data_IF_773918547937
#
_entry.id   IF_773918547937
#
_cell.length_a   1.000
_cell.length_b   1.000
_cell.length_c   1.000
_cell.angle_alpha   90.00
_cell.angle_beta   90.00
_cell.angle_gamma   90.00
#
_symmetry.space_group_name_H-M   'P 1'
#
loop_
_entity.id
_entity.type
_entity.pdbx_description
1 polymer ?
#
# COMPACT_ATOMS: atom_id res chain seq x y z
N UNK A 1 24.32 -18.09 0.35
CA UNK A 1 24.10 -17.36 1.04
C UNK A 1 24.83 -16.59 1.76
N UNK A 2 26.00 -16.57 2.15
CA UNK A 2 26.81 -16.14 3.08
C UNK A 2 26.95 -14.41 1.97
N UNK A 3 27.20 -15.01 1.68
CA UNK A 3 27.28 -12.90 0.02
C UNK A 3 26.26 -12.31 0.21
N UNK A 4 24.89 -12.87 -0.03
CA UNK A 4 23.55 -12.28 -0.18
C UNK A 4 23.29 -11.59 1.56
N UNK A 5 23.54 -12.60 2.30
CA UNK A 5 23.03 -12.32 3.81
C UNK A 5 23.55 -10.68 3.86
N UNK A 6 25.29 -10.48 3.65
CA UNK A 6 26.12 -9.19 3.74
C UNK A 6 25.33 -8.05 2.45
N UNK A 7 24.93 -8.41 1.54
CA UNK A 7 24.05 -7.98 0.13
C UNK A 7 22.81 -7.21 1.42
N UNK A 8 22.24 -7.91 1.75
CA UNK A 8 20.62 -7.64 2.61
C UNK A 8 21.47 -6.68 3.80
N UNK A 9 22.42 -6.94 4.28
CA UNK A 9 22.69 -6.15 5.42
C UNK A 9 23.05 -4.57 4.85
N UNK A 10 23.82 -4.59 4.20
CA UNK A 10 24.18 -3.22 3.50
C UNK A 10 23.02 -2.45 2.96
N UNK A 11 21.84 -3.10 2.18
CA UNK A 11 20.81 -2.65 2.31
C UNK A 11 19.82 -2.17 3.47
N UNK A 12 19.85 -3.22 4.61
CA UNK A 12 19.65 -2.40 6.27
C UNK A 12 20.35 -1.25 6.25
N UNK A 13 21.33 -0.89 6.15
CA UNK A 13 21.92 0.19 6.24
C UNK A 13 21.55 1.54 5.59
N UNK A 14 21.55 1.14 4.27
CA UNK A 14 20.90 2.27 3.11
C UNK A 14 19.79 2.63 3.41
N UNK A 15 19.19 1.55 4.19
CA UNK A 15 17.44 2.36 4.74
C UNK A 15 17.74 2.97 5.87
N UNK A 16 18.43 2.61 7.00
CA UNK A 16 18.73 3.30 7.80
C UNK A 16 19.23 4.71 7.64
N UNK A 17 19.98 4.83 6.87
CA UNK A 17 20.38 6.41 6.41
C UNK A 17 18.97 7.32 5.52
N UNK A 18 18.33 6.49 4.99
CA UNK A 18 16.89 6.80 4.30
C UNK A 18 16.08 7.34 4.97
N UNK A 19 15.73 8.40 6.02
CA UNK A 19 14.66 8.32 6.79
C UNK A 19 13.48 8.37 5.93
N UNK A 20 13.21 8.83 4.81
CA UNK A 20 12.15 9.17 4.32
C UNK A 20 11.80 7.76 3.41
N UNK A 21 12.18 6.87 3.32
CA UNK A 21 11.69 5.22 3.05
C UNK A 21 11.58 4.50 4.60
N UNK A 22 11.94 4.71 5.90
CA UNK A 22 12.50 3.98 6.56
C UNK A 22 11.17 4.09 7.39
N UNK A 23 10.78 5.60 7.02
CA UNK A 23 9.12 5.92 7.74
C UNK A 23 8.18 4.98 7.72
N UNK A 24 8.17 4.35 5.79
CA UNK A 24 7.18 3.69 6.26
C UNK A 24 7.10 2.20 6.70
N UNK A 25 8.31 1.65 6.92
CA UNK A 25 8.21 0.30 7.87
C UNK A 25 7.93 0.77 8.83
N UNK A 26 8.61 1.53 9.49
CA UNK A 26 8.66 1.76 11.31
C UNK A 26 6.87 2.17 11.24
N UNK A 27 5.99 3.21 10.46
CA UNK A 27 4.29 3.07 10.45
C UNK A 27 3.94 1.63 10.77
N UNK A 28 4.06 1.06 9.52
CA UNK A 28 3.74 -0.27 9.84
C UNK A 28 3.93 -1.00 10.84
N UNK A 29 5.01 -1.27 11.05
CA UNK A 29 5.44 -1.36 12.94
C UNK A 29 4.32 -1.14 13.67
N UNK A 30 4.26 0.06 13.69
CA UNK A 30 3.19 0.76 14.55
C UNK A 30 1.88 0.44 14.41
N UNK A 31 1.16 0.24 13.41
CA UNK A 31 -0.12 0.16 12.69
C UNK A 31 -0.38 -1.20 13.14
N UNK A 32 0.55 -2.95 12.90
CA UNK A 32 0.24 -3.63 13.24
C UNK A 32 1.33 -4.25 14.15
N UNK A 33 1.84 -3.65 15.16
CA UNK A 33 2.14 -3.96 16.66
C UNK A 33 2.14 -5.54 17.04
N UNK A 34 3.52 -5.75 17.06
CA UNK A 34 3.32 -7.38 17.55
C UNK A 34 2.99 -8.42 16.61
N UNK A 35 2.82 -8.08 15.41
CA UNK A 35 2.16 -8.87 14.15
C UNK A 35 2.94 -8.66 13.31
N UNK A 36 3.26 -10.26 12.23
CA UNK A 36 4.27 -9.84 11.29
C UNK A 36 4.10 -9.22 9.87
N UNK A 37 2.51 -8.74 9.83
CA UNK A 37 2.71 -7.80 8.95
C UNK A 37 3.58 -6.38 9.13
N UNK A 38 3.92 -6.19 11.04
CA UNK A 38 4.67 -4.74 11.08
C UNK A 38 6.10 -5.06 11.19
N UNK A 39 6.45 -6.35 10.54
CA UNK A 39 8.27 -6.22 10.94
C UNK A 39 8.48 -5.69 9.20
N UNK A 40 9.71 -5.35 9.87
CA UNK A 40 10.69 -4.86 8.40
C UNK A 40 10.81 -6.07 7.36
N UNK A 41 10.69 -6.27 6.35
CA UNK A 41 10.91 -7.06 5.27
C UNK A 41 12.22 -7.43 4.96
N UNK A 42 13.35 -6.74 5.08
CA UNK A 42 14.67 -7.13 5.06
C UNK A 42 14.99 -8.06 6.43
N UNK A 43 14.16 -7.51 7.31
CA UNK A 43 14.41 -8.50 9.07
C UNK A 43 15.82 -7.76 9.37
N UNK A 44 16.41 -8.40 10.76
CA UNK A 44 17.90 -7.98 11.45
C UNK A 44 18.93 -8.67 11.06
N UNK A 45 19.96 -8.08 11.39
CA UNK A 45 21.22 -8.06 10.46
C UNK A 45 21.76 -9.20 11.57
N UNK A 46 21.33 -9.86 12.89
CA UNK A 46 21.70 -10.60 13.65
C UNK A 46 20.84 -11.93 13.38
N UNK A 47 19.54 -11.83 12.88
CA UNK A 47 18.89 -12.58 12.33
C UNK A 47 19.25 -13.31 11.05
N UNK A 48 19.58 -12.54 10.56
CA UNK A 48 19.96 -13.04 9.02
C UNK A 48 21.40 -13.94 8.80
N UNK A 49 22.14 -13.56 9.88
CA UNK A 49 23.24 -14.22 9.63
C UNK A 49 23.32 -16.16 10.53
N UNK A 50 22.21 -16.08 10.75
CA UNK A 50 21.81 -17.13 11.84
C UNK A 50 20.97 -17.77 10.25
N UNK A 51 20.41 -17.51 9.13
CA UNK A 51 20.21 -18.79 8.10
C UNK A 51 21.17 -19.35 7.56
N UNK A 52 20.40 -20.68 7.34
CA UNK A 52 21.26 -21.61 6.37
C UNK A 52 20.95 -22.04 5.35
N UNK A 53 21.70 -22.63 4.35
CA UNK A 53 20.94 -23.10 2.84
C UNK A 53 19.36 -23.89 3.52
N UNK A 54 19.31 -24.96 4.47
CA UNK A 54 18.36 -26.12 5.26
C UNK A 54 17.20 -25.31 5.33
N UNK A 55 17.33 -23.65 6.02
CA UNK A 55 16.23 -22.84 6.29
C UNK A 55 15.80 -22.31 4.88
N UNK A 56 16.61 -21.70 3.82
CA UNK A 56 15.80 -21.34 2.49
C UNK A 56 15.14 -22.88 1.61
N UNK A 57 16.01 -23.48 1.70
CA UNK A 57 15.26 -24.59 1.08
C UNK A 57 14.15 -25.61 1.85
N UNK A 58 13.70 -25.19 3.06
CA UNK A 58 12.20 -26.03 3.74
C UNK A 58 11.40 -24.45 3.58
N UNK A 59 11.75 -23.33 3.00
CA UNK A 59 11.01 -22.04 2.54
C UNK A 59 10.55 -22.45 1.66
N UNK A 60 11.17 -22.51 0.58
CA UNK A 60 11.03 -22.85 -0.55
C UNK A 60 10.21 -24.20 -1.22
N UNK A 61 10.31 -25.31 0.02
CA UNK A 61 9.26 -26.50 -0.56
C UNK A 61 8.28 -26.39 0.34
N UNK A 62 7.77 -25.34 1.31
CA UNK A 62 6.67 -24.97 1.99
C UNK A 62 5.70 -24.41 1.22
N UNK A 63 6.70 -23.36 0.47
CA UNK A 63 5.57 -22.08 -0.30
C UNK A 63 5.69 -22.11 -1.82
N UNK A 64 6.87 -22.32 -2.49
CA UNK A 64 6.89 -22.65 -3.72
C UNK A 64 6.68 -23.90 -4.59
N UNK A 65 5.17 -24.20 -4.37
CA UNK A 65 4.13 -25.14 -5.37
C UNK A 65 3.14 -24.90 -5.78
N UNK A 66 3.00 -25.57 -7.30
CA UNK A 66 1.77 -24.86 -8.25
C UNK A 66 0.34 -24.19 -7.60
N UNK A 67 0.12 -25.12 -6.38
CA UNK A 67 -0.93 -24.55 -6.29
C UNK A 67 -1.15 -23.22 -5.46
N UNK A 68 0.42 -22.63 -5.19
CA UNK A 68 0.82 -21.48 -4.43
C UNK A 68 1.14 -20.07 -5.33
N UNK A 69 1.29 -20.25 -6.64
CA UNK A 69 2.03 -20.04 -7.58
C UNK A 69 1.13 -19.45 -8.83
N UNK A 70 1.32 -18.37 -9.14
CA UNK A 70 0.58 -18.01 -10.79
C UNK A 70 1.76 -17.86 -11.78
N UNK A 71 1.67 -18.33 -13.25
CA UNK A 71 2.74 -18.06 -13.86
C UNK A 71 1.94 -17.12 -14.86
N UNK A 72 2.13 -16.36 -15.07
CA UNK A 72 1.67 -15.06 -16.14
C UNK A 72 3.04 -14.92 -17.42
N UNK A 73 1.98 -14.62 -18.29
CA UNK A 73 2.83 -14.10 -19.47
C UNK A 73 2.06 -13.20 -20.48
N UNK A 74 2.38 -11.88 -20.77
CA UNK A 74 2.19 -11.32 -22.05
C UNK A 74 2.77 -10.86 -23.19
N UNK A 75 2.19 -10.99 -24.14
CA UNK A 75 2.78 -11.07 -25.29
C UNK A 75 2.51 -11.53 -26.77
N UNK A 76 3.38 -11.32 -27.50
CA UNK A 76 2.29 -12.08 -28.71
C UNK A 76 3.37 -13.23 -28.98
N UNK A 77 2.34 -14.39 -28.68
CA UNK A 77 2.85 -15.72 -27.96
C UNK A 77 1.60 -16.75 -28.41
N UNK A 78 2.32 -17.61 -29.07
CA UNK A 78 1.27 -19.01 -29.11
C UNK A 78 0.82 -19.28 -27.39
N UNK A 79 -0.39 -19.32 -27.15
CA UNK A 79 -0.62 -20.07 -25.81
C UNK A 79 -0.65 -21.35 -25.56
N UNK A 80 -1.48 -21.71 -26.60
CA UNK A 80 -0.64 -23.56 -26.52
C UNK A 80 0.50 -24.25 -26.26
N UNK A 81 1.60 -22.84 -26.79
CA UNK A 81 3.15 -23.43 -26.73
C UNK A 81 3.24 -23.42 -25.23
N UNK A 82 2.79 -21.73 -24.92
CA UNK A 82 3.40 -21.82 -23.50
C UNK A 82 3.05 -22.63 -22.59
N UNK A 83 1.58 -22.70 -22.78
CA UNK A 83 0.63 -23.94 -21.40
C UNK A 83 2.13 -25.32 -21.62
N UNK A 84 2.46 -25.87 -22.94
CA UNK A 84 3.41 -26.98 -22.90
C UNK A 84 4.23 -26.57 -22.45
N UNK A 85 5.13 -25.50 -22.65
CA UNK A 85 6.25 -25.82 -21.90
C UNK A 85 6.23 -25.25 -20.43
N UNK A 86 5.26 -24.73 -19.72
CA UNK A 86 5.60 -24.03 -18.75
C UNK A 86 4.63 -25.87 -17.86
N UNK A 87 3.83 -26.75 -18.68
CA UNK A 87 3.78 -27.95 -17.86
C UNK A 87 4.89 -29.01 -17.64
N UNK A 88 5.94 -28.89 -18.58
CA UNK A 88 7.22 -29.72 -19.05
C UNK A 88 8.06 -29.17 -17.58
N UNK A 89 7.86 -27.56 -17.40
CA UNK A 89 8.93 -27.19 -16.80
C UNK A 89 8.80 -27.74 -15.35
N UNK A 90 7.65 -27.57 -14.78
CA UNK A 90 6.96 -27.73 -13.61
C UNK A 90 6.64 -29.03 -13.56
N UNK A 91 6.85 -30.13 -14.96
CA UNK A 91 6.65 -31.26 -14.09
C UNK A 91 7.10 -32.51 -12.82
N UNK A 92 8.37 -31.86 -12.72
CA UNK A 92 8.89 -32.44 -11.12
C UNK A 92 8.37 -31.40 -10.00
N UNK A 93 7.99 -30.75 -10.58
CA UNK A 93 7.85 -29.74 -9.21
C UNK A 93 7.13 -30.17 -7.92
N UNK A 94 7.28 -30.63 -6.58
CA UNK A 94 6.46 -31.42 -5.84
C UNK A 94 5.10 -30.37 -5.26
N UNK A 95 3.87 -31.40 -5.11
CA UNK A 95 3.01 -30.01 -4.68
C UNK A 95 3.09 -30.00 -3.03
N UNK A 96 3.17 -29.40 -2.40
CA UNK A 96 3.05 -29.12 -1.03
C UNK A 96 1.21 -28.99 -0.54
N UNK A 97 0.70 -30.23 0.43
CA UNK A 97 -0.63 -29.95 1.20
C UNK A 97 -0.20 -28.85 1.84
N UNK A 98 0.92 -27.83 2.76
CA UNK A 98 1.39 -26.70 3.29
C UNK A 98 0.29 -25.77 2.81
N UNK A 99 -0.45 -25.52 3.82
CA UNK A 99 -1.57 -24.62 4.44
C UNK A 99 -0.62 -23.59 5.23
N UNK A 100 -0.93 -22.22 4.63
CA UNK A 100 -0.56 -21.31 5.94
C UNK A 100 -1.58 -20.51 6.78
N UNK A 101 -1.45 -20.90 7.57
CA UNK A 101 -1.65 -20.44 9.04
C UNK A 101 -2.14 -18.94 9.04
N UNK A 102 -3.05 -18.20 8.93
CA UNK A 102 -2.41 -16.48 8.98
C UNK A 102 -3.22 -15.77 10.40
N UNK A 103 -2.46 -15.75 11.09
CA UNK A 103 -3.59 -14.93 12.48
C UNK A 103 -3.88 -13.69 11.96
N UNK A 104 -5.08 -12.93 12.24
CA UNK A 104 -5.59 -12.12 12.00
C UNK A 104 -4.81 -10.75 12.88
N UNK A 105 -4.06 -9.96 12.55
CA UNK A 105 -3.65 -9.02 13.25
C UNK A 105 -4.46 -9.12 14.70
N UNK A 106 -4.29 -7.73 15.71
CA UNK A 106 -4.66 -7.60 17.15
C UNK A 106 -5.17 -6.70 16.80
N UNK A 107 -6.65 -6.33 17.66
CA UNK A 107 -6.98 -4.91 17.58
C UNK A 107 -6.33 -3.94 17.47
N UNK A 108 -6.16 -2.70 16.60
CA UNK A 108 -5.63 -1.48 16.72
C UNK A 108 -5.92 -0.38 17.67
N UNK A 109 -4.51 0.25 18.00
CA UNK A 109 -4.81 0.98 19.16
C UNK A 109 -4.16 2.13 18.38
N UNK A 110 -4.74 3.58 18.08
CA UNK A 110 -3.78 4.47 17.48
C UNK A 110 -2.17 4.95 18.87
N UNK A 111 -1.80 5.39 17.94
CA UNK A 111 -0.18 6.14 18.42
C UNK A 111 0.18 7.27 17.51
N UNK A 112 0.59 7.94 18.98
CA UNK A 112 1.62 9.17 18.57
C UNK A 112 2.76 9.19 18.54
N UNK A 113 3.83 9.11 17.97
CA UNK A 113 5.21 9.03 18.28
C UNK A 113 5.83 10.49 17.76
N UNK A 114 6.51 10.24 18.47
CA UNK A 114 8.00 11.31 17.65
C UNK A 114 9.07 10.83 18.18
N UNK A 115 9.89 10.44 17.11
CA UNK A 115 11.41 10.10 17.39
C UNK A 115 12.72 11.01 16.55
N UNK A 116 13.46 10.86 17.27
CA UNK A 116 14.23 12.19 17.45
C UNK A 116 15.36 11.49 16.07
N UNK A 117 15.91 11.96 15.26
CA UNK A 117 16.59 11.89 13.87
C UNK A 117 17.26 12.60 14.13
N UNK A 118 18.62 12.66 13.26
CA UNK A 118 19.26 13.61 12.86
C UNK A 118 19.24 14.12 11.24
N UNK A 119 17.86 14.77 10.90
CA UNK A 119 17.66 15.03 9.41
C UNK A 119 17.59 16.55 9.27
N UNK A 120 17.83 17.07 8.17
CA UNK A 120 17.37 18.36 7.91
C UNK A 120 15.89 18.69 7.42
N UNK A 121 14.88 17.47 7.50
CA UNK A 121 13.50 17.35 7.11
C UNK A 121 13.08 16.86 7.98
N UNK A 122 11.88 17.36 8.41
CA UNK A 122 10.97 16.32 9.57
C UNK A 122 10.06 15.23 8.68
N UNK A 123 9.67 14.08 8.50
CA UNK A 123 8.99 13.22 7.98
C UNK A 123 7.59 13.15 8.73
N UNK A 124 7.13 13.07 8.33
CA UNK A 124 5.32 12.91 9.26
C UNK A 124 4.73 11.54 8.41
N UNK A 125 4.26 11.12 9.04
CA UNK A 125 3.09 9.64 8.50
C UNK A 125 2.22 10.10 9.76
N UNK A 126 0.65 10.01 9.01
CA UNK A 126 -0.67 10.17 9.52
C UNK A 126 -1.84 8.67 9.13
N UNK A 127 -1.76 8.06 9.62
CA UNK A 127 -2.66 6.94 9.11
C UNK A 127 -3.15 5.74 9.96
N UNK A 128 -3.98 5.11 9.62
CA UNK A 128 -4.42 3.65 10.54
C UNK A 128 -4.71 2.50 9.63
N UNK A 129 -5.13 1.59 9.94
CA UNK A 129 -5.64 0.15 9.67
C UNK A 129 -6.98 0.69 8.28
N UNK A 130 -7.04 -0.06 7.28
CA UNK A 130 -7.40 -0.05 6.00
C UNK A 130 -8.37 -1.17 5.79
N UNK A 131 -9.01 -1.01 4.92
CA UNK A 131 -9.76 -2.56 4.37
C UNK A 131 -9.07 -3.34 3.91
N UNK A 132 -9.31 -4.49 4.17
CA UNK A 132 -8.68 -5.93 3.33
C UNK A 132 -9.12 -6.07 1.86
N UNK A 133 -8.91 -6.54 0.92
CA UNK A 133 -8.80 -6.68 -0.32
C UNK A 133 -9.75 -7.71 -0.96
N UNK A 134 -10.75 -7.53 0.27
CA UNK A 134 -11.88 -8.23 0.19
C UNK A 134 -13.18 -7.58 0.01
N UNK A 135 -13.21 -6.48 1.23
CA UNK A 135 -13.71 -5.53 1.65
C UNK A 135 -14.71 -4.91 0.33
N UNK A 136 -16.12 -4.58 0.24
CA UNK A 136 -17.07 -3.78 -0.64
C UNK A 136 -16.25 -2.31 -0.48
N UNK A 137 -16.28 -2.14 0.41
CA UNK A 137 -15.85 -0.46 0.86
C UNK A 137 -14.36 -0.37 0.36
N UNK A 138 -13.72 -1.10 -0.17
CA UNK A 138 -12.06 -0.41 -0.70
C UNK A 138 -12.12 -0.12 -1.69
N UNK A 139 -13.12 -0.07 -2.94
CA UNK A 139 -12.52 0.97 -4.00
C UNK A 139 -13.41 2.26 -3.55
N UNK A 140 -14.34 2.52 -2.65
CA UNK A 140 -14.27 4.03 -2.16
C UNK A 140 -13.63 4.37 -1.25
N UNK A 141 -12.58 3.72 -0.23
CA UNK A 141 -11.69 4.13 -0.03
C UNK A 141 -10.52 4.84 -0.86
N UNK A 142 -10.39 3.65 -1.77
CA UNK A 142 -9.61 3.82 -2.97
C UNK A 142 -9.57 5.05 -3.33
N UNK A 143 -11.08 5.49 -3.99
CA UNK A 143 -11.19 6.96 -4.44
C UNK A 143 -11.02 7.81 -3.59
N UNK A 144 -11.77 7.85 -2.29
CA UNK A 144 -11.26 8.94 -1.37
C UNK A 144 -9.88 9.51 -0.89
N UNK A 145 -9.29 8.11 -0.99
CA UNK A 145 -7.53 8.42 -1.19
C UNK A 145 -7.11 8.97 -2.55
N UNK A 146 -6.96 8.71 -3.78
CA UNK A 146 -7.00 9.45 -4.88
C UNK A 146 -7.37 11.14 -4.74
N UNK A 147 -8.78 11.32 -4.21
CA UNK A 147 -9.30 12.69 -4.07
C UNK A 147 -8.16 13.43 -3.01
N UNK A 148 -7.86 12.66 -1.95
CA UNK A 148 -7.02 13.24 -1.12
C UNK A 148 -5.45 13.90 -1.18
N UNK A 149 -4.82 12.56 -1.61
CA UNK A 149 -3.56 12.91 -1.90
C UNK A 149 -3.13 11.73 -3.12
N UNK A 150 -3.84 11.75 -4.00
CA UNK A 150 -3.12 10.76 -5.21
C UNK A 150 -2.63 11.43 -6.00
N UNK A 151 -2.00 10.91 -7.44
CA UNK A 151 -1.01 11.50 -7.89
C UNK A 151 -1.55 13.02 -8.27
N UNK A 152 -2.66 13.21 -8.54
CA UNK A 152 -2.92 14.41 -9.40
C UNK A 152 -2.69 15.71 -8.65
N UNK A 153 -2.18 16.89 -9.00
CA UNK A 153 -1.44 17.83 -8.86
C UNK A 153 -3.02 19.37 -7.75
N UNK A 154 -3.88 18.34 -8.25
CA UNK A 154 -5.27 19.01 -7.66
C UNK A 154 -6.03 18.33 -6.45
N UNK A 155 -5.13 17.47 -6.24
CA UNK A 155 -5.76 16.45 -4.96
C UNK A 155 -5.40 17.12 -3.87
N UNK A 156 -6.31 17.13 -2.86
CA UNK A 156 -6.34 18.09 -1.96
C UNK A 156 -5.08 18.56 -1.05
N UNK A 157 -4.29 17.37 -0.32
CA UNK A 157 -3.43 17.94 0.02
C UNK A 157 -2.56 18.55 -0.35
N UNK A 158 -2.00 18.33 -1.89
CA UNK A 158 -1.11 19.04 -2.70
C UNK A 158 -1.71 20.47 -2.62
N UNK A 159 -2.73 20.31 -3.25
CA UNK A 159 -3.57 22.00 -3.36
C UNK A 159 -3.43 22.90 -1.75
N UNK A 160 -3.86 21.92 -0.60
CA UNK A 160 -3.39 22.86 0.56
C UNK A 160 -1.94 22.97 1.35
N UNK A 161 -1.06 22.06 1.09
CA UNK A 161 -0.03 22.02 1.87
C UNK A 161 1.28 22.80 0.84
N UNK A 162 1.35 21.95 -0.53
CA UNK A 162 2.01 22.49 -1.70
C UNK A 162 1.54 23.99 -2.22
N UNK A 163 0.49 23.81 -2.81
CA UNK A 163 0.41 24.90 -3.90
C UNK A 163 0.12 26.38 -3.07
N UNK A 164 -0.47 26.10 -1.86
CA UNK A 164 -1.03 27.47 -1.36
C UNK A 164 -0.17 27.84 -0.83
N UNK A 165 0.23 27.11 0.17
CA UNK A 165 0.96 27.00 1.63
C UNK A 165 2.90 27.49 1.12
N UNK A 166 3.16 26.57 0.58
CA UNK A 166 4.82 25.72 -0.14
C UNK A 166 5.44 25.07 0.95
N UNK A 167 4.86 24.49 2.23
CA UNK A 167 5.01 24.16 3.26
C UNK A 167 5.58 22.58 2.74
N UNK A 168 5.31 22.02 1.97
CA UNK A 168 5.79 20.50 1.53
C UNK A 168 6.10 20.71 0.12
N UNK A 169 7.46 19.97 0.08
CA UNK A 169 7.76 19.74 -1.05
C UNK A 169 6.93 18.37 -2.14
N UNK A 170 6.59 17.77 -1.56
CA UNK A 170 5.77 16.45 -1.70
C UNK A 170 5.07 15.67 -0.47
N UNK A 171 3.55 15.69 -1.25
CA UNK A 171 2.86 14.26 -0.11
C UNK A 171 2.11 14.00 -0.73
N UNK A 172 1.87 12.79 -0.52
CA UNK A 172 1.09 11.94 -0.95
C UNK A 172 0.35 11.18 -0.23
N UNK A 173 -0.97 10.20 -0.07
CA UNK A 173 -1.46 9.47 0.55
C UNK A 173 -1.58 8.04 -0.12
N UNK A 174 -1.27 6.77 0.11
CA UNK A 174 -1.28 5.96 -0.31
C UNK A 174 -2.20 4.62 1.03
N UNK A 175 -2.51 3.87 0.04
CA UNK A 175 -3.95 2.48 0.19
C UNK A 175 -3.23 1.19 0.10
N UNK A 176 -2.74 0.16 1.27
CA UNK A 176 -2.07 -1.06 0.73
C UNK A 176 -3.25 -1.91 1.24
N UNK A 177 -4.18 -2.87 0.72
CA UNK A 177 -4.86 -3.78 1.14
C UNK A 177 -4.53 -5.36 1.11
N UNK A 178 -4.25 -6.20 2.14
CA UNK A 178 -3.83 -7.24 2.31
C UNK A 178 -5.04 -8.13 2.56
N UNK A 179 -4.93 -9.46 2.27
CA UNK A 179 -5.74 -10.33 2.48
C UNK A 179 -6.99 -9.96 3.62
N UNK A 180 -6.22 -10.06 4.75
CA UNK A 180 -7.10 -10.00 5.98
C UNK A 180 -7.18 -8.45 6.55
N UNK A 181 -6.56 -7.83 6.17
CA UNK A 181 -6.27 -6.21 6.60
C UNK A 181 -6.10 -5.26 5.33
N UNK A 182 -5.62 -4.04 5.91
CA UNK A 182 -5.15 -3.01 5.10
C UNK A 182 -4.37 -1.94 5.90
N UNK A 183 -3.80 -0.51 5.43
CA UNK A 183 -2.98 0.40 5.69
C UNK A 183 -3.42 1.22 4.89
N UNK A 184 -3.55 2.80 5.13
CA UNK A 184 -4.10 3.54 4.74
C UNK A 184 -2.90 4.65 5.62
N UNK A 185 -2.35 5.41 4.75
CA UNK A 185 -1.14 6.85 5.13
C UNK A 185 -1.41 7.42 4.59
N UNK A 186 -0.82 8.92 4.87
CA UNK A 186 -0.27 9.88 4.47
C UNK A 186 0.91 10.24 4.82
N UNK A 187 1.70 10.42 4.07
CA UNK A 187 3.22 10.79 3.96
C UNK A 187 3.44 12.24 3.34
N UNK A 188 4.24 13.44 4.02
CA UNK A 188 4.61 14.22 3.67
C UNK A 188 6.32 14.64 4.40
N UNK A 189 7.46 15.63 3.53
CA UNK A 189 8.66 16.19 4.09
C UNK A 189 8.34 17.34 4.30
N UNK A 190 8.41 18.29 5.72
CA UNK A 190 8.32 19.27 5.71
C UNK A 190 9.63 20.02 6.58
N UNK A 191 10.06 20.88 6.93
CA UNK A 191 10.54 21.87 7.62
C UNK A 191 10.21 20.92 9.22
N UNK A 192 11.37 21.01 10.20
CA UNK A 192 10.96 20.96 11.34
C UNK A 192 9.93 21.69 12.08
N UNK A 193 9.92 23.00 12.15
CA UNK A 193 9.08 24.17 11.99
C UNK A 193 7.48 24.43 12.13
N UNK A 194 7.73 23.37 10.73
CA UNK A 194 6.23 23.52 9.86
C UNK A 194 5.55 22.09 9.94
N UNK A 195 6.30 21.23 10.87
CA UNK A 195 5.28 20.36 10.94
C UNK A 195 3.62 20.36 11.40
N UNK A 196 3.89 21.61 12.37
CA UNK A 196 2.53 21.57 13.23
C UNK A 196 1.25 21.96 12.44
N UNK A 197 1.51 23.12 11.52
CA UNK A 197 1.01 23.80 10.48
C UNK A 197 0.49 22.56 9.42
N UNK A 198 1.57 22.09 9.13
CA UNK A 198 1.11 20.84 7.78
C UNK A 198 0.19 19.85 8.60
N UNK A 199 0.45 19.26 10.04
CA UNK A 199 -0.89 18.60 10.73
C UNK A 199 -2.03 19.15 10.67
N UNK A 200 -1.89 20.31 11.22
CA UNK A 200 -3.41 21.14 11.08
C UNK A 200 -4.11 20.92 9.86
N UNK A 201 -3.33 21.47 8.75
CA UNK A 201 -3.72 21.28 7.66
C UNK A 201 -4.36 19.96 7.19
N UNK A 202 -3.78 19.13 7.24
CA UNK A 202 -3.70 17.63 6.72
C UNK A 202 -5.15 17.36 7.72
N UNK A 203 -5.48 17.54 8.90
CA UNK A 203 -6.41 17.33 10.07
C UNK A 203 -7.73 17.72 9.49
N UNK A 204 -7.35 19.08 8.70
CA UNK A 204 -8.47 20.02 8.23
C UNK A 204 -9.41 19.50 7.08
N UNK A 205 -8.41 19.26 5.82
CA UNK A 205 -8.92 18.41 4.70
C UNK A 205 -9.40 16.80 5.38
N UNK A 206 -9.17 15.54 6.04
CA UNK A 206 -9.55 14.85 6.78
C UNK A 206 -11.44 15.23 7.30
N UNK A 207 -10.88 15.93 7.77
CA UNK A 207 -12.23 16.40 8.48
C UNK A 207 -13.24 16.92 7.60
N UNK A 208 -12.98 18.15 6.48
CA UNK A 208 -13.70 18.37 5.09
C UNK A 208 -14.48 17.42 4.50
N UNK A 209 -13.76 16.10 4.83
CA UNK A 209 -13.92 14.83 3.79
C UNK A 209 -15.28 13.96 4.81
N UNK A 210 -15.39 14.59 5.92
CA UNK A 210 -16.04 13.49 7.04
C UNK A 210 -17.12 14.68 7.23
N UNK A 211 -17.39 16.09 6.71
CA UNK A 211 -18.19 16.68 7.44
C UNK A 211 -19.08 17.42 6.20
N UNK A 212 -18.33 17.46 4.76
CA UNK A 212 -19.17 17.78 4.26
C UNK A 212 -19.10 16.30 2.55
N UNK A 213 -20.63 16.31 2.43
CA UNK A 213 -20.91 15.48 1.72
C UNK A 213 -20.33 16.54 0.14
N UNK A 214 -20.15 15.51 -1.23
CA UNK A 214 -19.68 15.75 -1.65
C UNK A 214 -20.86 15.82 -3.07
N UNK A 215 -21.06 17.27 -3.54
CA UNK A 215 -21.97 17.53 -4.76
C UNK A 215 -22.03 16.39 -6.05
N UNK A 216 -22.81 16.70 -6.44
CA UNK A 216 -23.10 15.79 -7.68
C UNK A 216 -21.82 16.24 -8.42
N UNK A 217 -21.70 17.58 -9.19
CA UNK A 217 -20.54 17.99 -9.99
C UNK A 217 -19.10 17.36 -9.83
N UNK A 218 -18.94 17.82 -8.32
CA UNK A 218 -17.84 17.28 -7.45
C UNK A 218 -17.32 15.68 -7.98
N UNK A 219 -18.96 14.98 -7.73
CA UNK A 219 -18.35 13.40 -7.47
C UNK A 219 -18.18 13.11 -9.06
N UNK A 220 -18.69 13.38 -9.94
CA UNK A 220 -19.10 13.49 -10.98
C UNK A 220 -17.04 13.45 -11.77
N UNK A 221 -16.81 14.97 -11.40
CA UNK A 221 -15.27 15.62 -11.86
C UNK A 221 -14.16 14.58 -11.29
N UNK A 222 -14.43 13.97 -9.81
CA UNK A 222 -13.56 12.77 -9.64
C UNK A 222 -13.57 11.83 -10.21
N UNK A 223 -14.83 11.06 -10.34
CA UNK A 223 -14.73 9.86 -10.97
C UNK A 223 -14.46 9.84 -12.58
N UNK A 224 -14.36 11.05 -13.24
CA UNK A 224 -13.94 11.13 -14.41
C UNK A 224 -12.49 11.21 -14.27
N UNK A 225 -12.35 11.87 -13.76
CA UNK A 225 -10.43 12.18 -13.24
C UNK A 225 -10.25 10.31 -13.11
N UNK A 226 -10.52 9.75 -12.38
CA UNK A 226 -10.30 8.65 -11.87
C UNK A 226 -9.85 7.61 -13.00
N UNK A 227 -11.46 7.48 -13.25
CA UNK A 227 -11.33 6.67 -14.55
C UNK A 227 -10.17 6.94 -15.80
N UNK A 228 -9.87 8.05 -15.98
CA UNK A 228 -8.84 8.87 -17.11
C UNK A 228 -7.47 8.57 -16.21
N UNK A 229 -7.16 8.45 -15.38
CA UNK A 229 -6.07 8.02 -14.27
C UNK A 229 -5.80 6.83 -14.88
N UNK A 230 -6.42 5.58 -14.88
CA UNK A 230 -7.17 4.20 -14.60
C UNK A 230 -6.82 4.03 -16.09
N UNK A 231 -7.34 4.50 -16.94
CA UNK A 231 -6.92 4.25 -18.80
C UNK A 231 -5.62 4.67 -18.51
N UNK A 232 -5.05 5.82 -18.81
CA UNK A 232 -3.79 5.88 -19.19
C UNK A 232 -2.68 5.10 -18.31
N UNK A 233 -2.99 4.50 -16.85
CA UNK A 233 -2.19 3.72 -16.24
C UNK A 233 -2.19 2.18 -16.99
N UNK A 234 -3.43 1.85 -17.87
CA UNK A 234 -3.26 0.92 -18.36
C UNK A 234 -2.81 0.50 -19.81
N UNK A 235 -2.39 1.52 -20.35
CA UNK A 235 -1.11 1.61 -21.50
C UNK A 235 0.23 1.27 -21.20
N UNK A 236 0.75 1.05 -19.74
CA UNK A 236 1.48 0.34 -19.44
C UNK A 236 1.57 -1.48 -18.82
N UNK A 237 1.96 -1.83 -20.25
CA UNK A 237 1.74 -3.30 -20.31
C UNK A 237 2.25 -4.31 -19.30
N UNK A 238 3.15 -3.92 -18.38
CA UNK A 238 4.57 -4.45 -17.63
C UNK A 238 3.52 -4.26 -16.48
N UNK A 239 3.06 -3.31 -15.86
CA UNK A 239 2.07 -2.85 -14.65
C UNK A 239 0.63 -3.66 -14.56
N UNK A 240 0.31 -4.27 -16.28
CA UNK A 240 -1.00 -4.41 -16.16
C UNK A 240 -0.77 -6.08 -15.95
N UNK A 241 0.20 -6.64 -16.31
CA UNK A 241 1.23 -8.22 -16.01
C UNK A 241 1.00 -8.26 -14.51
N UNK A 242 1.37 -7.25 -14.18
CA UNK A 242 2.01 -7.72 -12.28
C UNK A 242 0.07 -7.42 -12.14
N UNK A 243 -0.75 -6.66 -12.02
CA UNK A 243 -1.55 -6.36 -11.50
C UNK A 243 -2.77 -7.63 -11.94
N UNK A 244 -2.52 -8.36 -13.13
CA UNK A 244 -3.26 -9.16 -14.23
C UNK A 244 -2.77 -10.73 -12.94
N UNK A 245 -1.49 -10.53 -12.52
CA UNK A 245 -1.16 -11.89 -12.10
C UNK A 245 -1.72 -12.15 -10.55
N UNK A 246 -1.59 -10.90 -10.08
CA UNK A 246 -1.95 -10.88 -8.61
C UNK A 246 -3.37 -10.85 -8.28
N UNK A 247 -4.06 -10.49 -9.10
CA UNK A 247 -5.41 -10.46 -9.03
C UNK A 247 -5.79 -11.82 -9.33
N UNK A 248 -5.22 -12.17 -9.87
CA UNK A 248 -5.73 -14.21 -10.37
C UNK A 248 -5.03 -14.91 -9.09
N UNK A 249 -3.88 -14.49 -8.55
CA UNK A 249 -3.23 -15.13 -7.22
C UNK A 249 -3.93 -14.83 -6.33
N UNK A 250 -4.62 -13.94 -6.07
CA UNK A 250 -5.67 -13.40 -4.81
C UNK A 250 -6.79 -13.90 -5.33
N UNK A 251 -7.55 -13.11 -6.05
CA UNK A 251 -9.17 -14.10 -6.62
C UNK A 251 -9.80 -14.94 -7.36
N UNK A 252 -8.30 -15.76 -7.67
CA UNK A 252 -8.62 -17.04 -9.25
C UNK A 252 -9.34 -16.28 -10.17
N UNK A 253 -9.67 -14.48 -10.50
CA UNK A 253 -10.51 -14.38 -11.16
C UNK A 253 -9.35 -12.74 -11.70
N UNK A 254 -9.50 -12.33 -12.57
CA UNK A 254 -8.81 -10.67 -12.81
C UNK A 254 -10.29 -9.99 -13.49
N UNK A 255 -10.36 -8.93 -12.79
CA UNK A 255 -11.55 -7.77 -13.37
C UNK A 255 -11.07 -7.10 -14.40
N UNK A 256 -11.62 -7.15 -15.39
CA UNK A 256 -11.22 -5.87 -16.21
C UNK A 256 -11.74 -4.74 -16.12
N UNK A 257 -10.75 -3.65 -16.65
CA UNK A 257 -11.16 -2.49 -16.75
C UNK A 257 -12.46 -1.62 -16.49
N UNK A 258 -12.93 -2.53 -17.64
CA UNK A 258 -14.61 -1.89 -17.22
C UNK A 258 -15.36 -2.29 -16.26
N UNK A 259 -14.92 -3.54 -15.63
CA UNK A 259 -15.59 -3.93 -14.21
C UNK A 259 -15.43 -2.70 -12.87
N UNK A 260 -13.44 -2.35 -13.15
CA UNK A 260 -13.66 -1.33 -12.06
C UNK A 260 -14.52 -0.20 -12.15
N UNK A 261 -14.41 0.53 -13.38
CA UNK A 261 -15.21 1.62 -14.17
C UNK A 261 -16.31 1.34 -13.72
N UNK A 262 -17.32 0.28 -13.80
CA UNK A 262 -18.38 0.21 -13.22
C UNK A 262 -18.56 0.19 -11.57
N UNK A 263 -17.47 -0.01 -11.21
CA UNK A 263 -17.85 0.00 -9.14
C UNK A 263 -17.04 1.58 -8.73
N UNK A 264 -16.42 2.43 -9.83
CA UNK A 264 -16.41 3.78 -9.39
C UNK A 264 -17.50 4.76 -10.26
N UNK A 265 -18.06 3.83 -11.03
CA UNK A 265 -19.06 5.06 -11.53
C UNK A 265 -20.65 4.23 -10.38
N UNK A 266 -20.81 3.32 -10.03
CA UNK A 266 -21.58 3.00 -8.83
C UNK A 266 -21.56 3.64 -7.08
N UNK A 267 -20.42 4.31 -7.29
CA UNK A 267 -20.17 4.88 -6.11
C UNK A 267 -20.99 6.52 -5.61
N UNK A 268 -21.32 6.90 -4.31
CA UNK A 268 -22.35 7.37 -4.27
C UNK A 268 -21.74 8.64 -2.89
N UNK A 269 -22.28 9.82 -3.37
CA UNK A 269 -21.93 10.85 -2.32
C UNK A 269 -21.86 10.41 -0.58
N UNK A 270 -23.25 9.51 0.08
CA UNK A 270 -23.47 9.00 1.09
C UNK A 270 -22.13 7.93 1.28
N UNK A 271 -22.20 6.64 0.35
CA UNK A 271 -21.57 5.58 0.64
C UNK A 271 -19.82 6.67 1.01
N UNK A 272 -19.65 7.21 0.28
CA UNK A 272 -18.25 8.48 0.03
C UNK A 272 -18.41 8.62 2.01
N UNK A 273 -19.24 9.79 2.31
CA UNK A 273 -18.95 10.13 3.02
C UNK A 273 -18.87 9.41 4.78
N UNK A 274 -19.67 8.07 4.47
CA UNK A 274 -19.97 7.00 5.15
C UNK A 274 -18.56 6.76 5.44
N UNK A 275 -17.68 6.14 4.40
CA UNK A 275 -16.21 5.71 4.40
C UNK A 275 -15.23 6.13 4.93
N UNK A 276 -15.38 7.80 4.78
CA UNK A 276 -14.82 9.01 5.15
C UNK A 276 -14.97 9.20 6.78
N UNK A 277 -16.39 8.68 7.93
CA UNK A 277 -16.12 9.25 8.92
C UNK A 277 -15.26 7.61 9.44
N UNK A 278 -15.71 6.76 9.18
CA UNK A 278 -15.62 4.89 9.21
C UNK A 278 -13.64 5.20 9.54
N UNK A 279 -13.10 6.03 8.42
CA UNK A 279 -11.33 5.65 7.97
C UNK A 279 -10.68 6.82 8.74
N UNK A 280 -11.31 8.52 8.35
CA UNK A 280 -10.31 9.26 8.81
C UNK A 280 -11.14 10.35 9.77
N UNK A 281 -11.58 9.43 10.98
CA UNK A 281 -11.90 9.98 12.39
C UNK A 281 -10.59 10.07 12.98
N UNK A 282 -9.92 10.87 13.72
CA UNK A 282 -8.96 11.50 14.26
C UNK A 282 -8.37 10.45 15.25
N UNK A 283 -9.21 10.55 15.90
CA UNK A 283 -8.95 8.93 16.92
C UNK A 283 -8.73 7.86 16.67
N UNK A 284 -9.11 7.85 15.02
CA UNK A 284 -8.86 5.86 14.56
C UNK A 284 -7.00 6.25 14.00
N UNK A 285 -6.84 7.78 13.77
CA UNK A 285 -5.39 7.56 12.87
C UNK A 285 -3.90 7.70 13.67
N UNK A 286 -2.89 6.88 13.61
CA UNK A 286 -1.62 7.48 14.75
C UNK A 286 -0.88 7.90 13.34
N UNK A 287 -0.22 8.65 14.35
CA UNK A 287 1.44 9.85 13.76
C UNK A 287 2.45 9.17 14.25
N UNK A 288 3.44 9.07 13.19
CA UNK A 288 4.70 9.13 13.68
C UNK A 288 5.60 10.03 13.04
N UNK A 289 6.37 10.63 13.78
CA UNK A 289 7.32 11.69 13.46
C UNK A 289 8.43 11.54 13.52
N UNK A 290 9.55 12.02 12.59
CA UNK A 290 10.68 11.55 12.47
C UNK A 290 11.76 13.49 12.59
N UNK A 291 11.79 14.02 13.42
CA UNK A 291 12.80 15.18 13.46
C UNK A 291 13.62 15.51 15.12
#
# INVERSE_FOLDING_TARGET
IDKEVEVVIDEIKLYDDTPSELIFDDFEDLIFKNHPLGRNILGKPEQLRNFTTADVLNFTSRYYHPTNMVFFVLGNLDFKKVVRLVEKSMHDVLFSEYKTIRNSPPAYIPEHLVVPKDTNQAHVMIGGRGYDAYSEKRTALYFLNNILGGPGMNSKLNVSLRERKALVYSVESNLTSYTDTGVFCIYFGTDPEDVDACLNLTYKELKHLRDVKMTALQLNAAKKQLIGQIGVASDNNENNALDMAKSFLHYNKFDSPEALFHRIESLTAEGLLEVANEMFAEEMLSTLIYR
#
